data_IF_288551869691
#
_entry.id   IF_288551869691
#
_cell.length_a   1.000
_cell.length_b   1.000
_cell.length_c   1.000
_cell.angle_alpha   90.00
_cell.angle_beta   90.00
_cell.angle_gamma   90.00
#
_symmetry.space_group_name_H-M   'P 1'
#
loop_
_entity.id
_entity.type
_entity.pdbx_description
1 polymer ?
#
# COMPACT_ATOMS: atom_id res chain seq x y z
N UNK A 1 -36.21 13.73 31.35
CA UNK A 1 -36.22 12.78 31.87
C UNK A 1 -34.66 12.65 31.72
N UNK A 2 -33.32 13.29 32.36
CA UNK A 2 -32.26 13.33 31.27
C UNK A 2 -31.58 11.53 32.19
N UNK A 3 -30.85 11.15 31.61
CA UNK A 3 -29.87 10.09 32.08
C UNK A 3 -28.52 10.77 31.27
N UNK A 4 -27.74 11.10 32.46
CA UNK A 4 -26.10 11.19 32.44
C UNK A 4 -25.48 9.85 32.33
N UNK A 5 -25.23 9.42 31.17
CA UNK A 5 -24.11 8.44 31.04
C UNK A 5 -22.91 9.16 31.42
N UNK A 6 -22.13 8.84 32.28
CA UNK A 6 -21.11 9.60 32.32
C UNK A 6 -19.84 9.51 31.22
N UNK A 7 -19.66 10.78 30.99
CA UNK A 7 -18.22 10.58 30.35
C UNK A 7 -17.50 9.77 31.32
N UNK A 8 -16.50 8.88 31.11
CA UNK A 8 -15.17 8.15 31.31
C UNK A 8 -14.45 8.90 30.52
N UNK A 9 -13.59 10.56 30.99
CA UNK A 9 -12.97 10.71 30.39
C UNK A 9 -11.26 9.82 30.96
N UNK A 10 -10.76 9.03 29.72
CA UNK A 10 -9.85 8.36 30.15
C UNK A 10 -8.64 9.60 30.60
N UNK A 11 -7.88 9.45 31.57
CA UNK A 11 -6.96 10.56 31.72
C UNK A 11 -6.07 10.58 30.50
N UNK A 12 -5.41 11.59 30.61
CA UNK A 12 -4.28 12.43 29.42
C UNK A 12 -3.04 11.68 29.76
N UNK A 13 -2.65 10.80 30.14
CA UNK A 13 -1.36 10.27 30.11
C UNK A 13 -0.74 9.99 28.80
N UNK A 14 -0.70 10.67 28.56
CA UNK A 14 0.27 11.03 27.35
C UNK A 14 1.36 11.23 28.28
N UNK A 15 2.00 10.07 28.56
CA UNK A 15 3.69 10.07 28.95
C UNK A 15 4.03 10.37 27.74
N UNK A 16 4.55 11.39 27.81
CA UNK A 16 5.43 12.56 27.19
C UNK A 16 6.76 11.64 26.95
N UNK A 17 7.02 11.00 26.14
CA UNK A 17 8.66 10.42 26.14
C UNK A 17 9.52 11.42 26.66
N UNK A 18 10.40 11.09 27.32
CA UNK A 18 11.57 11.63 27.68
C UNK A 18 12.50 11.84 26.20
N UNK A 19 13.08 12.31 25.77
CA UNK A 19 13.44 12.39 24.77
C UNK A 19 14.73 12.18 25.71
N UNK A 20 15.57 10.84 24.90
CA UNK A 20 17.27 10.53 24.70
C UNK A 20 17.57 9.81 26.32
N UNK A 21 17.16 8.65 25.95
CA UNK A 21 17.74 7.36 27.13
C UNK A 21 17.49 5.83 26.49
N UNK A 22 18.83 5.65 25.43
CA UNK A 22 19.19 4.33 25.84
C UNK A 22 19.20 3.88 24.71
N UNK A 23 20.25 3.09 23.77
CA UNK A 23 20.29 2.43 22.46
C UNK A 23 19.85 1.12 23.67
N UNK A 24 19.17 0.07 22.76
CA UNK A 24 18.68 -1.07 23.20
C UNK A 24 17.89 -1.27 24.58
N UNK A 25 16.81 -0.27 24.91
CA UNK A 25 15.73 -0.63 25.88
C UNK A 25 14.75 -1.90 25.37
N UNK A 26 14.07 -1.98 26.56
CA UNK A 26 13.02 -2.80 26.61
C UNK A 26 11.64 -1.47 25.96
N UNK A 27 11.13 -2.25 25.36
CA UNK A 27 10.16 -1.79 24.05
C UNK A 27 8.53 -2.04 24.27
N UNK A 28 7.80 -1.12 23.93
CA UNK A 28 6.30 -2.18 23.94
C UNK A 28 6.07 -2.55 22.45
N UNK A 29 5.15 -3.46 22.14
CA UNK A 29 4.86 -3.76 20.84
C UNK A 29 3.21 -4.43 20.91
N UNK A 30 2.34 -4.68 20.30
CA UNK A 30 1.08 -4.94 19.71
C UNK A 30 1.54 -6.38 19.17
N UNK A 31 1.44 -7.51 20.14
CA UNK A 31 1.66 -8.86 19.58
C UNK A 31 0.66 -9.69 19.18
N UNK A 32 0.76 -10.32 17.86
CA UNK A 32 0.21 -10.99 17.61
C UNK A 32 0.45 -12.51 18.18
N UNK A 33 -0.37 -12.92 19.30
CA UNK A 33 0.33 -14.35 20.21
C UNK A 33 -0.61 -15.63 19.72
N UNK A 34 -1.53 -15.13 19.28
CA UNK A 34 -2.72 -15.76 18.82
C UNK A 34 -3.62 -15.91 17.57
N UNK A 35 -3.72 -16.43 16.30
CA UNK A 35 -4.25 -15.54 15.41
C UNK A 35 -5.81 -15.59 15.46
N UNK A 36 -6.38 -14.19 15.26
CA UNK A 36 -7.96 -14.34 15.01
C UNK A 36 -8.55 -13.48 16.68
N UNK A 37 -7.36 -12.98 17.68
CA UNK A 37 -7.86 -12.94 18.65
C UNK A 37 -7.00 -11.35 18.73
N UNK A 38 -7.34 -10.63 19.64
CA UNK A 38 -6.89 -8.80 19.77
C UNK A 38 -5.29 -9.14 20.05
N UNK A 39 -4.70 -8.17 19.95
CA UNK A 39 -3.13 -8.14 19.90
C UNK A 39 -2.74 -8.14 21.28
N UNK A 40 -2.17 -8.19 21.83
CA UNK A 40 -1.13 -8.02 23.60
C UNK A 40 -0.31 -7.15 23.44
N UNK A 41 -0.40 -5.97 24.07
CA UNK A 41 0.45 -5.12 24.39
C UNK A 41 1.51 -5.64 25.17
N UNK A 42 2.86 -5.91 24.58
CA UNK A 42 4.28 -6.44 25.44
C UNK A 42 5.40 -5.81 25.64
N UNK A 43 6.40 -6.32 26.77
CA UNK A 43 7.30 -5.61 26.61
C UNK A 43 8.85 -6.54 26.01
N UNK A 44 8.90 -5.83 25.04
CA UNK A 44 10.06 -6.46 23.95
C UNK A 44 11.52 -6.32 24.53
N UNK A 45 12.26 -7.46 24.35
CA UNK A 45 13.94 -6.98 24.60
C UNK A 45 14.26 -6.83 23.37
N UNK A 46 15.11 -5.65 23.34
CA UNK A 46 15.88 -5.02 22.12
C UNK A 46 16.88 -5.90 21.96
N UNK A 47 16.74 -6.56 20.26
CA UNK A 47 18.49 -7.55 19.99
C UNK A 47 19.68 -6.18 18.97
N UNK A 48 20.64 -6.44 19.22
CA UNK A 48 21.45 -5.62 18.54
C UNK A 48 20.95 -5.38 17.08
N UNK A 49 21.84 -4.27 16.25
CA UNK A 49 21.34 -3.59 14.86
C UNK A 49 22.57 -4.95 14.25
N UNK A 50 22.06 -5.17 13.18
CA UNK A 50 23.42 -5.61 12.29
C UNK A 50 23.73 -4.44 11.30
N UNK A 51 24.63 -4.83 10.15
CA UNK A 51 25.64 -3.69 9.44
C UNK A 51 24.96 -2.84 8.92
N UNK A 52 24.06 -3.58 8.11
CA UNK A 52 23.04 -2.90 7.06
C UNK A 52 21.73 -2.48 7.53
N UNK A 53 21.46 -2.89 8.97
CA UNK A 53 19.96 -2.31 9.72
C UNK A 53 20.20 -0.99 10.35
N UNK A 54 18.71 -0.22 10.63
CA UNK A 54 19.11 0.87 10.87
C UNK A 54 17.61 0.49 12.56
N UNK A 55 18.02 1.35 13.55
CA UNK A 55 16.97 0.71 14.36
C UNK A 55 15.95 2.18 14.15
N UNK A 56 14.76 2.40 14.22
CA UNK A 56 13.85 3.49 14.10
C UNK A 56 12.86 4.07 15.32
N UNK A 57 13.22 4.43 16.37
CA UNK A 57 12.17 5.34 16.94
C UNK A 57 10.36 5.09 15.77
N UNK A 58 9.91 4.74 16.52
CA UNK A 58 8.26 4.52 15.82
C UNK A 58 7.43 5.85 16.27
N UNK A 59 7.01 6.67 15.55
CA UNK A 59 5.96 7.58 15.92
C UNK A 59 4.84 6.85 15.76
N UNK A 60 4.88 6.86 14.24
CA UNK A 60 3.48 6.65 13.60
C UNK A 60 3.88 5.15 13.27
N UNK A 61 2.68 4.20 12.90
CA UNK A 61 1.95 3.21 12.16
C UNK A 61 1.01 3.12 11.18
N UNK A 62 1.11 2.87 9.93
CA UNK A 62 0.15 2.21 9.08
C UNK A 62 -0.35 1.52 9.38
N UNK A 63 -2.00 1.40 9.49
CA UNK A 63 -2.56 0.19 9.50
C UNK A 63 -3.14 -0.09 8.13
N UNK A 64 -2.94 -1.60 7.44
CA UNK A 64 -3.14 -2.07 6.30
C UNK A 64 -3.95 -3.47 5.98
N UNK A 65 -4.57 -3.49 5.24
CA UNK A 65 -5.48 -5.03 5.21
C UNK A 65 -4.61 -5.83 5.35
N UNK A 66 -3.58 -5.77 5.05
CA UNK A 66 -2.46 -6.96 5.00
C UNK A 66 -1.96 -7.33 6.31
N UNK A 67 -2.08 -6.27 7.16
CA UNK A 67 -1.83 -6.88 9.00
C UNK A 67 -3.11 -7.47 9.31
N UNK A 68 -4.77 -7.26 8.89
CA UNK A 68 -5.55 -8.06 9.63
C UNK A 68 -5.48 -9.32 9.10
N UNK A 69 -4.84 -9.53 7.62
CA UNK A 69 -4.75 -10.78 7.02
C UNK A 69 -3.90 -11.69 7.67
N UNK A 70 -2.66 -10.83 8.18
CA UNK A 70 -1.67 -11.57 8.78
C UNK A 70 -2.16 -12.22 10.14
N UNK A 71 -2.62 -11.15 10.60
CA UNK A 71 -3.61 -11.29 12.52
C UNK A 71 -4.58 -12.53 11.88
N UNK A 72 -5.49 -12.75 10.72
CA UNK A 72 -6.21 -13.84 10.88
C UNK A 72 -5.60 -15.05 10.13
N UNK A 73 -4.11 -15.57 10.35
CA UNK A 73 -3.29 -16.47 9.34
C UNK A 73 -4.46 -16.57 7.62
N UNK A 74 -4.26 -15.47 7.37
CA UNK A 74 -5.04 -15.94 5.60
C UNK A 74 -3.94 -14.86 4.76
N UNK A 75 -3.08 -13.81 5.38
CA UNK A 75 -1.81 -13.44 4.41
C UNK A 75 -1.09 -14.91 4.03
N UNK A 76 -1.10 -13.96 2.57
CA UNK A 76 0.28 -15.28 1.32
C UNK A 76 1.64 -16.37 2.38
N UNK A 77 2.03 -14.81 3.06
CA UNK A 77 3.47 -15.39 4.06
C UNK A 77 2.76 -15.42 5.49
N UNK A 78 2.91 -16.49 5.92
CA UNK A 78 2.46 -16.83 7.08
C UNK A 78 3.87 -16.72 8.22
N UNK A 79 3.58 -15.77 9.09
CA UNK A 79 4.70 -15.04 10.31
C UNK A 79 4.67 -16.67 11.51
N UNK A 80 5.24 -16.63 12.20
CA UNK A 80 5.15 -17.62 13.10
C UNK A 80 4.79 -17.07 14.40
N UNK A 81 4.24 -17.20 15.16
CA UNK A 81 3.40 -16.84 16.29
C UNK A 81 4.77 -16.90 17.46
N UNK A 82 4.37 -16.06 17.92
CA UNK A 82 4.32 -14.81 18.48
C UNK A 82 4.83 -13.74 17.39
N UNK A 83 4.51 -12.80 16.67
CA UNK A 83 5.07 -11.94 15.60
C UNK A 83 4.19 -10.50 16.21
N UNK A 84 4.95 -9.50 15.61
CA UNK A 84 4.01 -8.15 15.67
C UNK A 84 4.33 -7.59 14.42
N UNK A 85 2.68 -7.09 14.15
CA UNK A 85 2.06 -6.43 13.26
C UNK A 85 2.33 -5.42 12.30
N UNK A 86 2.16 -4.84 11.17
CA UNK A 86 2.27 -3.50 10.98
C UNK A 86 3.30 -3.36 10.02
N UNK A 87 3.23 -2.87 8.83
CA UNK A 87 4.08 -3.19 7.66
C UNK A 87 4.33 -1.95 6.81
N UNK A 88 4.18 -0.76 7.79
CA UNK A 88 4.71 0.83 7.73
C UNK A 88 4.72 1.61 8.53
N UNK A 89 5.76 2.25 8.38
CA UNK A 89 6.07 3.38 9.73
C UNK A 89 6.51 4.55 9.27
N UNK A 90 6.62 5.42 10.24
CA UNK A 90 7.21 7.25 10.41
C UNK A 90 7.66 7.27 11.48
N UNK A 91 9.51 7.71 11.45
CA UNK A 91 9.95 7.41 13.08
C UNK A 91 11.22 8.21 12.62
N UNK A 92 11.80 8.54 14.14
CA UNK A 92 13.16 8.69 14.27
C UNK A 92 14.27 7.79 14.22
N UNK A 93 15.63 8.03 13.85
CA UNK A 93 16.35 6.77 13.63
C UNK A 93 17.38 6.83 14.90
N UNK A 94 17.12 5.79 15.61
CA UNK A 94 17.88 5.78 17.14
C UNK A 94 19.34 5.38 17.09
N UNK A 95 19.19 4.26 15.63
CA UNK A 95 20.74 3.53 15.44
C UNK A 95 21.10 3.11 14.43
N UNK A 96 22.18 3.08 14.25
CA UNK A 96 22.43 2.74 12.49
C UNK A 96 24.06 1.76 12.88
N UNK A 97 23.37 0.41 12.37
CA UNK A 97 24.47 -0.31 11.59
C UNK A 97 25.84 0.03 10.51
N UNK A 98 27.39 -0.59 10.55
CA UNK A 98 28.00 0.03 10.73
C UNK A 98 28.25 0.20 8.41
N UNK A 99 27.50 -0.09 8.14
CA UNK A 99 27.44 0.05 6.60
C UNK A 99 25.86 0.72 6.18
N UNK A 100 25.67 1.23 7.32
CA UNK A 100 24.37 1.97 6.76
C UNK A 100 25.22 3.67 6.44
N UNK A 101 24.67 3.82 5.22
CA UNK A 101 24.83 5.33 4.05
C UNK A 101 23.91 6.18 3.90
N UNK A 102 22.89 5.59 4.15
CA UNK A 102 21.30 6.41 3.58
C UNK A 102 20.74 7.12 4.26
N UNK A 103 21.23 6.89 5.34
CA UNK A 103 20.60 7.50 6.68
C UNK A 103 21.36 7.78 8.30
N UNK A 104 21.21 8.67 8.89
CA UNK A 104 22.07 8.37 10.40
C UNK A 104 20.92 8.82 11.57
N UNK A 105 21.54 8.76 13.02
CA UNK A 105 20.89 8.81 13.97
C UNK A 105 20.28 10.72 14.00
N UNK A 106 19.06 10.50 14.38
CA UNK A 106 18.35 11.90 14.26
C UNK A 106 17.50 12.26 13.05
N UNK A 107 17.70 11.43 12.00
CA UNK A 107 16.85 11.49 10.85
C UNK A 107 15.45 11.28 10.98
N UNK A 108 14.18 11.84 10.67
CA UNK A 108 12.86 11.62 10.19
C UNK A 108 13.13 10.57 9.21
N UNK A 109 12.51 9.23 9.70
CA UNK A 109 12.33 8.15 8.19
C UNK A 109 10.64 7.63 8.13
N UNK A 110 10.72 7.19 6.90
CA UNK A 110 9.64 6.67 6.52
C UNK A 110 10.42 5.49 6.26
N UNK A 111 9.31 4.11 6.32
CA UNK A 111 9.55 2.82 5.83
C UNK A 111 8.72 1.86 5.22
N UNK A 112 9.15 1.10 4.92
CA UNK A 112 8.39 -0.35 5.21
C UNK A 112 8.88 -1.47 5.43
N UNK A 113 8.11 -2.59 5.75
CA UNK A 113 8.84 -3.72 6.50
C UNK A 113 7.18 -4.64 6.43
N UNK A 114 8.10 -5.75 6.23
CA UNK A 114 7.44 -7.32 6.12
C UNK A 114 5.79 -7.12 7.54
N UNK A 115 6.67 -6.98 8.48
CA UNK A 115 6.21 -7.06 10.04
C UNK A 115 6.78 -5.87 10.87
N UNK A 116 6.86 -5.86 12.16
CA UNK A 116 7.24 -5.26 12.93
C UNK A 116 6.95 -3.58 13.24
N UNK A 117 6.34 -3.17 12.71
CA UNK A 117 5.84 -1.73 12.76
C UNK A 117 5.04 -1.39 13.97
N UNK A 118 4.13 -1.92 14.16
CA UNK A 118 3.19 -1.84 15.35
C UNK A 118 3.72 -1.95 16.72
N UNK A 119 5.60 -1.39 16.53
CA UNK A 119 5.65 -1.53 18.06
C UNK A 119 6.38 0.30 18.27
N UNK A 120 6.91 0.07 19.40
CA UNK A 120 7.77 1.86 19.90
C UNK A 120 9.18 1.73 18.91
N UNK A 121 9.24 0.46 18.61
CA UNK A 121 10.59 0.65 17.76
C UNK A 121 10.84 -0.64 17.09
N UNK A 122 11.33 -0.37 15.79
CA UNK A 122 11.51 -1.17 14.50
C UNK A 122 12.98 -1.08 14.38
N UNK A 123 13.23 -2.26 13.51
CA UNK A 123 14.49 -2.26 13.15
C UNK A 123 14.82 -3.07 11.80
N UNK A 124 14.88 -2.24 10.59
CA UNK A 124 14.56 -2.82 9.25
C UNK A 124 16.39 -2.45 8.47
N UNK A 125 16.16 -2.70 7.22
CA UNK A 125 17.21 -2.69 6.52
C UNK A 125 17.23 -0.89 5.91
N UNK A 126 18.30 -0.35 5.73
CA UNK A 126 18.63 0.94 5.33
C UNK A 126 17.83 1.01 3.88
N UNK A 127 17.45 -0.02 2.97
CA UNK A 127 17.34 0.04 1.78
C UNK A 127 15.52 0.11 1.52
N UNK A 128 14.91 -0.12 3.03
CA UNK A 128 13.79 -0.21 3.32
C UNK A 128 13.08 1.53 3.59
N UNK A 129 14.08 2.29 4.01
CA UNK A 129 14.05 3.67 4.36
C UNK A 129 14.16 4.79 3.56
N UNK A 130 13.67 5.69 3.84
CA UNK A 130 13.51 7.26 2.54
C UNK A 130 13.37 7.78 4.07
N UNK A 131 14.39 9.33 3.70
CA UNK A 131 14.09 10.34 4.56
C UNK A 131 12.70 11.58 4.24
N UNK A 132 12.03 11.52 5.52
CA UNK A 132 10.58 12.58 5.28
C UNK A 132 11.47 13.92 5.65
N UNK A 133 10.92 14.82 4.46
CA UNK A 133 11.21 16.09 4.50
C UNK A 133 10.42 16.91 5.60
N UNK A 134 11.15 18.14 6.21
CA UNK A 134 11.09 18.73 7.02
C UNK A 134 9.34 19.19 7.18
N UNK A 135 8.95 19.27 6.02
CA UNK A 135 7.84 19.99 5.55
C UNK A 135 6.62 19.13 5.66
N UNK A 136 6.63 17.85 5.73
CA UNK A 136 5.58 16.58 5.69
C UNK A 136 5.70 16.11 6.91
N UNK A 137 4.52 16.38 7.51
CA UNK A 137 4.49 15.71 9.47
C UNK A 137 4.66 13.96 9.00
N UNK A 138 5.27 13.69 10.13
CA UNK A 138 5.67 11.86 10.55
C UNK A 138 4.51 11.42 10.21
N UNK A 139 3.21 12.12 10.81
CA UNK A 139 1.84 11.04 10.66
C UNK A 139 1.41 11.25 9.59
N UNK A 140 0.99 11.99 8.43
CA UNK A 140 0.59 11.67 7.12
C UNK A 140 1.87 11.05 6.42
N UNK A 141 3.16 10.79 6.84
CA UNK A 141 3.75 10.32 6.12
C UNK A 141 4.14 8.72 6.19
N UNK A 142 3.35 8.42 7.57
CA UNK A 142 3.42 6.86 7.82
C UNK A 142 2.72 6.35 7.04
N UNK A 143 1.78 6.75 6.23
CA UNK A 143 0.30 6.36 5.63
C UNK A 143 0.67 6.15 4.21
N UNK A 144 2.03 6.37 3.36
CA UNK A 144 2.32 6.85 2.15
C UNK A 144 3.06 5.76 1.84
N UNK A 145 3.58 4.60 2.56
CA UNK A 145 4.96 4.02 1.47
C UNK A 145 3.79 2.59 1.02
N UNK A 146 2.94 2.15 1.69
CA UNK A 146 2.22 0.97 1.09
C UNK A 146 1.24 1.55 0.21
N UNK A 147 0.69 2.41 0.68
CA UNK A 147 -0.60 2.94 -0.42
C UNK A 147 0.23 3.83 -1.49
N UNK A 148 0.58 4.72 -1.47
CA UNK A 148 1.36 5.35 -3.01
C UNK A 148 2.44 4.15 -3.40
N UNK A 149 3.23 3.92 -2.79
CA UNK A 149 3.62 2.39 -3.47
C UNK A 149 3.03 2.05 -4.53
N UNK A 150 1.62 1.50 -3.77
CA UNK A 150 0.84 0.04 -4.38
C UNK A 150 0.35 1.31 -6.03
N UNK A 151 0.17 2.33 -5.40
CA UNK A 151 -0.43 3.21 -6.67
C UNK A 151 0.16 3.49 -7.97
N UNK A 152 1.58 3.74 -7.70
CA UNK A 152 2.64 4.12 -8.27
C UNK A 152 3.21 2.78 -9.50
N UNK A 153 3.36 1.59 -8.30
CA UNK A 153 3.36 0.61 -9.07
C UNK A 153 2.37 -0.03 -9.80
N UNK A 154 1.49 0.42 -9.59
CA UNK A 154 -0.06 -0.44 -10.14
C UNK A 154 -0.14 1.03 -11.68
N UNK A 155 -0.07 1.88 -11.58
CA UNK A 155 -0.66 3.00 -12.89
C UNK A 155 0.43 3.37 -13.69
N UNK A 156 1.49 3.37 -13.00
CA UNK A 156 3.09 3.63 -13.83
C UNK A 156 3.80 2.51 -14.60
N UNK A 157 3.74 1.78 -13.43
CA UNK A 157 5.03 0.37 -13.94
C UNK A 157 4.35 -0.39 -14.47
N UNK A 158 3.33 -0.75 -14.37
CA UNK A 158 2.12 -2.14 -14.44
C UNK A 158 1.21 -1.81 -15.69
N UNK A 159 0.69 -0.93 -15.32
CA UNK A 159 -0.52 0.08 -16.42
C UNK A 159 0.37 0.77 -17.88
N UNK A 160 1.38 1.43 -17.31
CA UNK A 160 1.84 2.57 -18.29
C UNK A 160 0.99 3.68 -18.76
N UNK A 161 0.41 3.61 -17.68
CA UNK A 161 -0.95 4.71 -17.89
C UNK A 161 -0.62 6.22 -18.24
N UNK A 162 -1.23 6.52 -19.46
CA UNK A 162 -0.94 7.73 -20.26
C UNK A 162 -1.68 8.53 -19.59
N UNK A 163 -1.58 9.93 -19.91
CA UNK A 163 -2.01 10.77 -19.71
C UNK A 163 -3.62 11.38 -20.88
N UNK A 164 -4.75 11.61 -20.09
CA UNK A 164 -5.86 11.83 -20.52
C UNK A 164 -6.60 10.37 -20.96
N UNK A 165 -5.76 9.20 -20.44
CA UNK A 165 -6.37 7.79 -20.63
C UNK A 165 -7.62 7.34 -19.30
N UNK A 166 -8.58 6.80 -19.53
CA UNK A 166 -9.62 6.69 -18.08
C UNK A 166 -9.08 5.63 -17.81
N UNK A 167 -9.16 5.71 -15.83
CA UNK A 167 -8.88 4.43 -14.94
C UNK A 167 -10.36 4.46 -13.71
N UNK A 168 -10.47 3.10 -14.10
CA UNK A 168 -11.84 2.70 -13.44
C UNK A 168 -10.82 2.52 -11.75
N UNK A 169 -11.49 2.94 -10.38
CA UNK A 169 -10.81 2.22 -9.52
C UNK A 169 -12.35 1.72 -8.82
N UNK A 170 -11.92 0.75 -8.14
CA UNK A 170 -13.12 0.15 -7.10
C UNK A 170 -12.36 0.38 -5.45
N UNK A 171 -13.71 -0.09 -4.35
CA UNK A 171 -12.72 0.55 -3.62
C UNK A 171 -12.42 1.57 -3.18
N UNK A 172 -12.93 2.96 -3.76
CA UNK A 172 -12.10 4.07 -4.05
C UNK A 172 -11.73 4.68 -3.30
N UNK A 173 -12.72 4.93 -1.54
CA UNK A 173 -12.81 5.42 -0.79
C UNK A 173 -11.52 4.89 0.26
N UNK A 174 -10.60 3.70 0.10
CA UNK A 174 -10.10 3.12 0.80
C UNK A 174 -8.48 3.99 0.91
N UNK A 175 -7.73 3.64 1.08
CA UNK A 175 -6.26 4.37 1.36
C UNK A 175 -5.57 3.86 0.63
N UNK A 176 -5.64 3.08 -0.04
CA UNK A 176 -4.98 2.71 -1.81
C UNK A 176 -5.59 3.35 -2.82
N UNK A 177 -7.19 2.85 -2.36
CA UNK A 177 -8.10 3.90 -3.26
C UNK A 177 -8.14 4.95 -3.73
N UNK A 178 -8.31 6.13 -2.89
CA UNK A 178 -8.04 7.52 -2.76
C UNK A 178 -6.42 7.71 -3.13
N UNK A 179 -5.26 6.94 -3.06
CA UNK A 179 -4.04 7.09 -3.75
C UNK A 179 -3.76 7.13 -4.91
N UNK A 180 -4.59 6.12 -5.58
CA UNK A 180 -4.40 6.03 -6.80
C UNK A 180 -5.35 6.82 -7.81
N UNK A 181 -6.43 7.45 -6.83
CA UNK A 181 -7.29 8.76 -7.49
C UNK A 181 -6.04 9.89 -7.33
N UNK A 182 -5.27 10.02 -6.25
CA UNK A 182 -4.53 10.99 -6.39
C UNK A 182 -3.05 10.88 -7.13
N UNK A 183 -2.76 9.88 -7.68
CA UNK A 183 -1.42 9.21 -8.38
C UNK A 183 -2.09 9.86 -9.76
N UNK A 184 -3.26 9.15 -10.17
CA UNK A 184 -3.88 8.90 -11.68
C UNK A 184 -4.30 10.69 -11.86
N UNK A 185 -4.82 11.01 -11.09
CA UNK A 185 -5.20 12.54 -11.84
C UNK A 185 -4.29 13.99 -11.43
N UNK A 186 -3.33 13.85 -10.24
CA UNK A 186 -2.57 14.78 -9.72
C UNK A 186 -1.25 14.68 -10.47
N UNK A 187 -0.66 13.42 -10.62
CA UNK A 187 0.66 12.86 -11.05
C UNK A 187 0.61 12.78 -12.83
N UNK A 188 -0.44 11.59 -13.26
CA UNK A 188 -0.27 10.62 -14.28
C UNK A 188 -1.02 11.95 -15.36
N UNK A 189 -2.18 12.84 -15.10
CA UNK A 189 -3.18 13.65 -16.08
C UNK A 189 -4.11 12.57 -16.52
N UNK A 190 -4.32 11.59 -15.90
CA UNK A 190 -5.56 10.25 -16.20
C UNK A 190 -6.98 10.74 -16.12
N UNK A 191 -7.78 10.30 -16.05
CA UNK A 191 -9.28 10.88 -16.08
C UNK A 191 -9.85 9.41 -14.54
N UNK A 192 -10.13 9.66 -13.87
CA UNK A 192 -10.42 8.87 -13.09
C UNK A 192 -12.14 8.65 -12.79
N UNK A 193 -12.61 7.46 -13.03
CA UNK A 193 -13.87 6.78 -12.48
C UNK A 193 -13.56 6.17 -10.92
N UNK A 194 -14.08 7.16 -9.57
CA UNK A 194 -14.32 6.11 -8.57
C UNK A 194 -15.59 5.04 -8.13
N UNK A 195 -15.02 4.31 -7.97
CA UNK A 195 -16.27 3.29 -7.76
C UNK A 195 -16.25 2.78 -6.45
N UNK A 196 -17.27 3.11 -5.44
CA UNK A 196 -17.65 2.73 -4.21
C UNK A 196 -18.57 2.69 -3.57
N UNK A 197 -18.77 2.03 -2.25
CA UNK A 197 -20.00 1.28 -1.76
C UNK A 197 -21.28 2.22 -0.99
N UNK A 198 -20.71 4.04 -0.97
CA UNK A 198 -21.76 4.82 -0.70
C UNK A 198 -21.53 6.11 -1.07
N UNK A 199 -22.55 7.22 -1.02
CA UNK A 199 -22.78 8.27 -1.77
C UNK A 199 -21.53 8.97 -1.10
N UNK A 200 -21.19 8.67 0.62
CA UNK A 200 -20.17 10.06 1.10
C UNK A 200 -19.26 9.13 0.68
N UNK A 201 -18.73 8.17 0.68
CA UNK A 201 -17.83 7.30 -0.07
C UNK A 201 -17.38 8.24 -1.66
N UNK A 202 -18.08 8.02 -2.53
CA UNK A 202 -17.93 8.70 -3.31
C UNK A 202 -17.65 10.39 -3.39
N UNK A 203 -18.52 11.22 -2.29
CA UNK A 203 -17.98 12.37 -2.47
C UNK A 203 -16.22 12.62 -1.93
N UNK A 204 -15.89 11.74 -0.97
CA UNK A 204 -15.21 11.76 -0.38
C UNK A 204 -13.65 11.11 -1.92
N UNK A 205 -14.48 10.37 -2.63
CA UNK A 205 -12.91 10.02 -4.00
C UNK A 205 -12.90 11.31 -4.84
N UNK A 206 -14.08 11.88 -5.06
CA UNK A 206 -14.17 12.99 -5.42
C UNK A 206 -13.39 14.34 -5.30
N UNK A 207 -13.26 15.06 -4.07
CA UNK A 207 -12.66 15.65 -3.45
C UNK A 207 -10.94 15.59 -3.23
N UNK A 208 -11.23 13.73 -3.51
CA UNK A 208 -9.54 13.50 -4.15
C UNK A 208 -9.20 13.78 -5.17
N UNK A 209 -9.84 14.00 -6.22
CA UNK A 209 -9.33 14.20 -7.47
C UNK A 209 -10.55 13.61 -8.99
N UNK A 210 -10.91 12.52 -8.32
CA UNK A 210 -12.00 11.47 -9.28
C UNK A 210 -12.88 12.89 -9.91
N UNK A 211 -12.85 12.07 -11.48
CA UNK A 211 -14.20 13.50 -12.29
C UNK A 211 -15.30 12.86 -11.76
N UNK A 212 -15.65 11.74 -11.82
CA UNK A 212 -17.08 10.96 -12.03
C UNK A 212 -16.62 9.79 -10.98
N UNK A 213 -18.05 9.39 -10.19
CA UNK A 213 -18.25 8.66 -8.74
C UNK A 213 -19.04 7.51 -9.60
N UNK A 214 -19.36 6.71 -9.25
CA UNK A 214 -19.86 5.18 -9.12
C UNK A 214 -20.60 4.80 -7.52
N UNK A 215 -21.72 5.11 -7.41
CA UNK A 215 -22.01 3.92 -5.80
C UNK A 215 -22.79 2.95 -6.09
N UNK A 216 -21.46 1.91 -6.54
CA UNK A 216 -22.10 0.14 -6.81
C UNK A 216 -23.24 -0.09 -5.97
N UNK A 217 -23.85 0.57 -4.48
CA UNK A 217 -24.67 -0.07 -3.89
C UNK A 217 -26.48 -0.18 -4.43
N UNK A 218 -26.35 1.41 -5.36
CA UNK A 218 -27.41 1.46 -5.77
C UNK A 218 -28.10 1.15 -7.36
N UNK A 219 -26.81 0.17 -7.79
CA UNK A 219 -27.19 -0.17 -9.51
C UNK A 219 -26.27 -1.26 -9.79
N UNK A 220 -25.82 -1.17 -11.22
CA UNK A 220 -25.12 -1.82 -11.43
C UNK A 220 -23.57 -1.46 -12.08
N UNK A 221 -22.68 -1.52 -11.54
CA UNK A 221 -21.02 -0.45 -11.94
C UNK A 221 -21.20 -1.04 -13.53
N UNK A 222 -21.02 -1.71 -13.79
CA UNK A 222 -20.98 -2.52 -15.52
C UNK A 222 -21.89 -1.29 -16.31
N UNK A 223 -22.94 -1.18 -15.66
CA UNK A 223 -23.75 -0.34 -16.58
C UNK A 223 -23.59 1.52 -16.22
N UNK A 224 -23.42 2.08 -15.24
CA UNK A 224 -23.11 3.17 -14.95
C UNK A 224 -21.85 3.65 -15.48
N UNK A 225 -20.30 2.49 -15.35
CA UNK A 225 -19.48 2.66 -16.21
C UNK A 225 -19.92 3.15 -17.79
N UNK A 226 -20.54 2.08 -18.82
CA UNK A 226 -20.55 2.09 -19.59
C UNK A 226 -21.73 3.33 -20.37
N UNK A 227 -22.31 4.35 -19.26
CA UNK A 227 -22.71 5.53 -19.39
C UNK A 227 -22.13 6.74 -19.47
N UNK A 228 -20.77 6.70 -18.53
CA UNK A 228 -20.11 7.91 -18.74
C UNK A 228 -18.83 7.42 -19.72
N UNK A 229 -18.33 6.07 -20.39
CA UNK A 229 -17.66 6.26 -21.24
C UNK A 229 -17.71 5.61 -22.53
N UNK A 230 -19.35 5.09 -22.91
CA UNK A 230 -19.83 4.71 -23.95
C UNK A 230 -19.15 3.48 -23.95
N UNK A 231 -19.31 2.80 -25.96
CA UNK A 231 -18.30 1.92 -26.06
C UNK A 231 -17.03 1.66 -25.96
N UNK A 232 -16.28 2.62 -25.87
CA UNK A 232 -14.81 2.38 -25.68
C UNK A 232 -14.25 2.25 -24.48
N UNK A 233 -14.73 2.23 -23.46
CA UNK A 233 -14.26 0.95 -21.84
C UNK A 233 -13.81 1.82 -21.19
N UNK A 234 -12.78 1.54 -20.64
CA UNK A 234 -11.64 2.05 -19.75
C UNK A 234 -10.73 1.92 -20.51
N UNK A 235 -9.59 2.51 -20.07
CA UNK A 235 -8.15 2.17 -20.48
C UNK A 235 -7.26 1.31 -19.33
N UNK A 236 -7.72 1.86 -17.85
CA UNK A 236 -7.17 1.09 -16.72
C UNK A 236 -8.31 0.96 -15.92
N UNK A 237 -8.32 -0.43 -15.39
CA UNK A 237 -8.89 -0.90 -13.99
C UNK A 237 -8.17 -1.19 -12.88
N UNK A 238 -8.33 -0.89 -11.94
CA UNK A 238 -7.65 -0.83 -10.56
C UNK A 238 -8.79 -1.35 -9.80
N UNK A 239 -8.50 -2.78 -9.41
CA UNK A 239 -9.86 -3.66 -8.80
C UNK A 239 -8.72 -3.98 -7.57
N UNK A 240 -9.80 -3.60 -6.28
CA UNK A 240 -9.39 -3.52 -5.19
C UNK A 240 -9.89 -4.34 -4.25
N UNK A 241 -11.21 -5.26 -4.75
CA UNK A 241 -12.41 -5.74 -4.24
C UNK A 241 -12.19 -7.26 -4.35
N UNK A 242 -11.82 -7.48 -6.08
CA UNK A 242 -12.12 -9.00 -6.37
C UNK A 242 -13.58 -9.04 -6.30
N UNK A 243 -13.69 -10.55 -7.04
CA UNK A 243 -15.29 -11.19 -6.98
C UNK A 243 -16.04 -10.52 -8.01
N UNK A 244 -17.07 -10.68 -7.72
CA UNK A 244 -17.88 -10.20 -8.77
C UNK A 244 -17.80 -8.35 -9.78
N UNK A 245 -16.96 -7.51 -8.68
CA UNK A 245 -16.86 -6.37 -9.23
C UNK A 245 -15.63 -5.99 -9.51
N UNK A 246 -14.70 -7.26 -9.87
CA UNK A 246 -13.83 -7.68 -10.53
C UNK A 246 -13.78 -8.29 -12.13
N UNK A 247 -15.28 -9.18 -12.19
CA UNK A 247 -15.50 -9.87 -13.03
C UNK A 247 -16.46 -8.64 -14.34
N UNK A 248 -17.01 -7.68 -13.00
CA UNK A 248 -17.58 -6.53 -13.73
C UNK A 248 -16.77 -5.68 -14.90
N UNK A 249 -15.58 -5.40 -14.13
CA UNK A 249 -14.61 -4.64 -14.66
C UNK A 249 -14.01 -5.20 -15.66
N UNK A 250 -13.57 -6.22 -15.59
CA UNK A 250 -12.56 -7.20 -16.64
C UNK A 250 -13.61 -6.83 -18.05
N UNK A 251 -14.71 -7.47 -17.95
CA UNK A 251 -15.87 -7.11 -19.34
C UNK A 251 -15.65 -6.08 -20.17
N UNK A 252 -15.40 -4.66 -19.14
CA UNK A 252 -15.31 -3.98 -19.60
C UNK A 252 -13.85 -2.36 -20.48
N UNK A 253 -12.68 -3.18 -20.72
CA UNK A 253 -12.14 -2.82 -20.62
C UNK A 253 -11.52 -3.01 -22.30
N UNK A 254 -10.75 -2.26 -23.12
CA UNK A 254 -10.78 -2.47 -24.41
C UNK A 254 -9.04 -2.90 -24.90
N UNK A 255 -7.65 -3.22 -24.05
CA UNK A 255 -6.58 -3.41 -23.97
C UNK A 255 -6.36 -4.10 -22.89
N UNK A 256 -4.85 -3.93 -23.01
CA UNK A 256 -4.48 -5.16 -22.00
C UNK A 256 -4.35 -4.80 -20.29
N UNK A 257 -4.77 -5.43 -19.40
CA UNK A 257 -5.44 -5.13 -18.10
C UNK A 257 -4.17 -5.27 -17.15
N UNK A 258 -4.31 -4.18 -15.55
CA UNK A 258 -3.56 -4.84 -14.50
C UNK A 258 -4.31 -4.87 -13.57
N UNK A 259 -4.40 -5.77 -12.61
CA UNK A 259 -5.19 -5.86 -11.47
C UNK A 259 -3.62 -5.84 -10.82
N UNK A 260 -3.93 -4.76 -10.08
CA UNK A 260 -2.88 -4.88 -8.26
C UNK A 260 -3.97 -5.17 -7.01
N UNK A 261 -3.80 -6.46 -7.18
CA UNK A 261 -4.59 -7.23 -5.63
C UNK A 261 -3.81 -6.99 -4.65
N UNK A 262 -4.91 -5.89 -3.95
CA UNK A 262 -4.07 -5.61 -2.53
C UNK A 262 -4.67 -6.39 -1.85
N UNK A 263 -4.46 -7.47 -1.52
CA UNK A 263 -4.58 -8.62 -0.51
C UNK A 263 -6.28 -8.88 -0.96
N UNK A 264 -7.12 -9.39 -1.54
CA UNK A 264 -8.19 -9.21 -1.07
C UNK A 264 -8.36 -10.80 -0.94
N UNK A 265 -9.68 -11.65 -0.64
CA UNK A 265 -9.93 -13.19 -0.17
C UNK A 265 -9.76 -13.67 -1.00
N UNK A 266 -10.22 -13.38 -1.80
CA UNK A 266 -10.33 -14.22 -3.18
C UNK A 266 -8.89 -14.34 -4.13
N UNK A 267 -8.00 -15.01 -3.88
CA UNK A 267 -7.04 -15.44 -4.84
C UNK A 267 -7.45 -14.84 -6.83
N UNK A 268 -6.75 -14.08 -6.95
CA UNK A 268 -6.37 -13.56 -8.43
C UNK A 268 -5.75 -12.66 -8.57
N UNK A 269 -4.45 -12.92 -8.79
CA UNK A 269 -3.41 -11.41 -9.72
C UNK A 269 -3.56 -11.80 -11.23
N UNK A 270 -4.25 -11.20 -12.06
CA UNK A 270 -3.87 -10.78 -13.70
C UNK A 270 -3.39 -10.14 -13.95
N UNK A 271 -1.78 -9.89 -14.13
CA UNK A 271 -1.68 -8.69 -15.04
C UNK A 271 -1.21 -9.08 -16.55
N UNK A 272 -1.34 -8.55 -17.40
CA UNK A 272 -1.26 -8.78 -18.92
C UNK A 272 -0.04 -7.60 -19.32
N UNK A 273 1.26 -7.74 -19.01
CA UNK A 273 1.92 -6.82 -19.78
C UNK A 273 1.09 -5.81 -20.69
N UNK A 274 0.94 -4.62 -21.09
CA UNK A 274 0.82 -3.86 -22.27
C UNK A 274 2.77 -4.03 -22.19
N UNK A 275 3.29 -4.59 -23.63
CA UNK A 275 4.77 -4.44 -23.81
C UNK A 275 5.28 -2.68 -23.75
N UNK A 276 6.07 -2.57 -22.75
CA UNK A 276 6.54 -1.19 -22.84
C UNK A 276 7.65 -0.94 -23.35
N UNK A 277 8.75 -0.65 -24.56
CA UNK A 277 9.94 -0.15 -24.54
C UNK A 277 10.59 0.44 -23.66
N UNK A 278 10.93 -0.50 -22.47
CA UNK A 278 12.07 0.06 -21.58
C UNK A 278 13.05 0.69 -22.44
N UNK A 279 13.27 1.92 -22.24
CA UNK A 279 14.47 2.53 -22.85
C UNK A 279 15.71 2.30 -21.49
N UNK A 280 16.17 1.10 -21.76
CA UNK A 280 17.76 1.03 -21.43
C UNK A 280 18.27 1.03 -22.59
N UNK A 281 19.58 2.49 -22.46
CA UNK A 281 20.62 2.88 -23.34
C UNK A 281 21.53 2.05 -22.72
N UNK A 282 21.73 0.19 -23.88
CA UNK A 282 22.89 0.07 -23.55
C UNK A 282 23.18 0.06 -24.77
N UNK A 283 24.59 0.86 -25.49
CA UNK A 283 25.65 1.02 -26.33
C UNK A 283 25.87 -0.65 -26.43
N UNK A 284 25.57 -0.66 -27.86
CA UNK A 284 26.33 -1.41 -28.92
C UNK A 284 27.00 -2.98 -28.28
N UNK A 285 26.53 -3.71 -29.37
CA UNK A 285 27.03 -4.22 -30.87
C UNK A 285 26.09 -5.64 -31.53
N UNK A 286 26.27 -5.68 -32.56
CA UNK A 286 24.89 -6.64 -33.36
C UNK A 286 24.94 -7.85 -33.55
N UNK A 287 24.11 -8.59 -33.65
CA UNK A 287 23.95 -9.97 -34.75
C UNK A 287 22.31 -10.17 -35.33
N UNK A 288 22.15 -9.88 -36.65
CA UNK A 288 21.17 -10.94 -37.39
C UNK A 288 19.79 -11.03 -36.81
N UNK A 289 18.92 -10.52 -37.35
CA UNK A 289 17.05 -11.45 -37.78
C UNK A 289 17.49 -12.75 -37.39
N UNK A 290 16.62 -13.37 -36.86
CA UNK A 290 15.59 -14.17 -37.63
C UNK A 290 14.24 -14.40 -36.77
N UNK A 291 13.11 -14.63 -37.78
CA UNK A 291 11.55 -14.57 -37.66
C UNK A 291 11.29 -15.91 -37.14
N UNK A 292 10.33 -16.12 -36.18
CA UNK A 292 9.90 -17.40 -35.68
C UNK A 292 8.67 -16.67 -34.81
N UNK A 293 7.43 -17.33 -35.83
CA UNK A 293 6.16 -17.20 -34.76
C UNK A 293 5.56 -18.21 -34.09
N UNK A 294 4.40 -18.23 -32.92
CA UNK A 294 4.35 -18.33 -31.41
C UNK A 294 3.83 -19.56 -31.08
N UNK A 295 4.82 -19.83 -30.20
CA UNK A 295 4.52 -21.13 -29.35
C UNK A 295 3.76 -20.35 -27.92
N UNK A 296 2.53 -21.06 -27.35
CA UNK A 296 2.05 -21.46 -26.70
C UNK A 296 2.83 -21.63 -25.38
N UNK A 297 3.51 -21.00 -24.17
CA UNK A 297 4.00 -21.72 -23.01
C UNK A 297 4.53 -20.91 -22.15
N UNK A 298 3.68 -19.81 -21.51
CA UNK A 298 4.37 -19.16 -20.39
C UNK A 298 3.39 -19.38 -19.41
N UNK A 299 3.46 -20.36 -18.48
CA UNK A 299 3.31 -20.30 -16.66
C UNK A 299 4.47 -19.65 -15.83
N UNK A 300 4.43 -18.55 -15.90
CA UNK A 300 5.57 -17.77 -14.69
C UNK A 300 4.50 -16.59 -14.07
N UNK A 301 3.55 -16.98 -13.07
CA UNK A 301 3.48 -15.66 -11.78
C UNK A 301 4.57 -15.58 -11.77
N UNK A 302 4.39 -14.06 -11.71
CA UNK A 302 5.64 -12.90 -11.15
C UNK A 302 5.30 -12.82 -9.92
N UNK A 303 5.38 -13.55 -9.08
CA UNK A 303 5.31 -13.50 -7.56
C UNK A 303 6.40 -12.10 -7.00
N UNK A 304 6.00 -10.99 -6.61
CA UNK A 304 6.69 -10.09 -5.94
C UNK A 304 6.30 -9.99 -4.44
N UNK A 305 7.07 -10.48 -3.63
CA UNK A 305 6.89 -11.06 -2.11
C UNK A 305 7.84 -9.56 -2.14
N UNK A 306 7.15 -8.19 -1.19
CA UNK A 306 8.10 -7.47 -0.50
C UNK A 306 8.73 -8.39 0.40
N UNK A 307 10.68 -8.25 -0.14
CA UNK A 307 11.70 -8.38 1.10
C UNK A 307 11.99 -6.99 1.23
#
# INVERSE_FOLDING_TARGET
MAALAGRRCLPWVWLRRRPGQGHGRHYRAALCTELKRPLAIEEVAPRPVQPHEVRVDVHFCGVNFADILACRGQYQEMAHLPFTPGMEFSGTVLETGTDVSTVKEGDRVIGVTGLNAMAEECITDQKSLWQVPEKVSLQEAAVLPVSYGTAILALDHRACTQPGETVLVTAAAGATGLAVIDVATNVLQAKVIAAAGSDEKCKLAMKRGAQYSVNYSQGSLKDAVKNLVGSGGVNVAIDMVGGDAFLEALRRTSVPWVSTGVATSNRTLLSFPRACPLHFSTASKGASSHMLEPHLSWRRSMMLSFM
#
